data_IF_124621684098
#
_entry.id   IF_124621684098
#
_cell.length_a   1.000
_cell.length_b   1.000
_cell.length_c   1.000
_cell.angle_alpha   90.00
_cell.angle_beta   90.00
_cell.angle_gamma   90.00
#
_symmetry.space_group_name_H-M   'P 1'
#
loop_
_entity.id
_entity.type
_entity.pdbx_description
1 polymer ?
#
# COMPACT_ATOMS: atom_id res chain seq x y z
N UNK A 1 -53.56 -2.50 48.83
CA UNK A 1 -52.11 -1.63 48.65
C UNK A 1 -51.28 -3.14 47.81
N UNK A 2 -51.48 -2.88 46.43
CA UNK A 2 -50.95 -3.69 45.68
C UNK A 2 -49.55 -3.24 45.26
N UNK A 3 -48.25 -3.49 45.74
CA UNK A 3 -47.38 -3.22 45.04
C UNK A 3 -46.76 -3.70 43.77
N UNK A 4 -46.68 -2.64 42.65
CA UNK A 4 -45.94 -3.41 41.32
C UNK A 4 -44.10 -3.12 41.47
N UNK A 5 -43.74 -4.50 41.19
CA UNK A 5 -42.27 -4.55 41.04
C UNK A 5 -42.11 -4.20 39.57
N UNK A 6 -41.69 -2.99 39.72
CA UNK A 6 -40.90 -2.70 38.51
C UNK A 6 -39.48 -3.19 37.74
N UNK A 7 -39.62 -4.12 36.58
CA UNK A 7 -38.41 -4.81 36.61
C UNK A 7 -37.61 -3.85 35.47
N UNK A 8 -36.19 -3.17 35.87
CA UNK A 8 -35.86 -2.78 34.78
C UNK A 8 -35.05 -3.90 34.00
N UNK A 9 -35.49 -4.08 32.73
CA UNK A 9 -34.33 -4.94 31.89
C UNK A 9 -32.99 -3.97 31.39
N UNK A 10 -31.83 -3.98 31.74
CA UNK A 10 -30.63 -3.25 31.26
C UNK A 10 -30.54 -4.24 30.19
N UNK A 11 -31.11 -3.39 28.86
CA UNK A 11 -30.03 -4.11 27.60
C UNK A 11 -28.44 -3.57 27.55
N UNK A 12 -27.27 -4.69 27.77
CA UNK A 12 -26.21 -4.27 27.82
C UNK A 12 -26.02 -4.37 26.31
N UNK A 13 -26.01 -3.15 25.46
CA UNK A 13 -25.48 -2.95 23.95
C UNK A 13 -23.53 -3.79 24.22
N UNK A 14 -23.28 -5.05 23.64
CA UNK A 14 -22.33 -5.55 23.18
C UNK A 14 -21.72 -5.30 22.31
N UNK A 15 -20.76 -3.42 22.08
CA UNK A 15 -20.26 -3.02 20.75
C UNK A 15 -19.37 -4.51 20.84
N UNK A 16 -19.31 -5.04 19.69
CA UNK A 16 -18.15 -5.95 19.35
C UNK A 16 -16.93 -4.96 18.78
N UNK A 17 -15.64 -5.13 19.13
CA UNK A 17 -15.10 -4.58 19.24
C UNK A 17 -14.50 -5.45 17.90
N UNK A 18 -14.82 -4.93 16.53
CA UNK A 18 -13.60 -5.74 15.86
C UNK A 18 -12.06 -5.76 15.70
N UNK A 19 -11.85 -6.77 15.98
CA UNK A 19 -10.40 -7.32 16.36
C UNK A 19 -9.91 -6.42 15.03
N UNK A 20 -8.21 -5.43 15.31
CA UNK A 20 -7.77 -5.29 14.32
C UNK A 20 -6.58 -6.24 14.53
N UNK A 21 -6.30 -6.30 13.04
CA UNK A 21 -4.90 -7.20 13.06
C UNK A 21 -4.20 -6.47 12.72
N UNK A 22 -2.62 -6.99 13.37
CA UNK A 22 -1.18 -6.29 12.88
C UNK A 22 -1.08 -6.61 11.54
N UNK A 23 -0.79 -5.30 10.85
CA UNK A 23 -0.52 -5.40 9.28
C UNK A 23 0.86 -6.09 9.23
N UNK A 24 1.14 -6.70 7.96
CA UNK A 24 1.98 -7.36 7.55
C UNK A 24 3.18 -6.09 7.42
N UNK A 25 4.45 -5.82 7.91
CA UNK A 25 5.63 -5.77 7.36
C UNK A 25 6.29 -6.45 6.46
N UNK A 26 6.31 -6.21 5.12
CA UNK A 26 7.51 -7.24 4.11
C UNK A 26 8.64 -7.11 4.25
N UNK A 27 9.10 -8.28 4.74
CA UNK A 27 11.03 -8.43 4.48
C UNK A 27 11.58 -7.46 3.56
N UNK A 28 12.90 -7.46 4.10
CA UNK A 28 13.81 -6.75 3.11
C UNK A 28 14.79 -7.49 2.28
N UNK A 29 15.46 -7.02 1.06
CA UNK A 29 16.57 -7.72 0.43
C UNK A 29 17.33 -6.72 0.13
N UNK A 30 18.86 -6.58 0.83
CA UNK A 30 19.21 -5.37 0.74
C UNK A 30 20.50 -5.70 -0.23
N UNK A 31 20.45 -6.41 -1.11
CA UNK A 31 21.83 -6.99 -1.65
C UNK A 31 21.58 -7.11 -3.33
N UNK A 32 22.81 -6.43 -4.10
CA UNK A 32 22.58 -6.18 -5.39
C UNK A 32 22.71 -7.70 -6.29
N UNK A 33 22.30 -8.76 -5.29
CA UNK A 33 22.07 -10.10 -6.35
C UNK A 33 21.30 -10.54 -5.27
N UNK A 34 19.60 -10.51 -5.99
CA UNK A 34 18.48 -10.89 -5.61
C UNK A 34 17.85 -11.85 -6.53
N UNK A 35 17.08 -13.26 -5.51
CA UNK A 35 16.56 -14.26 -6.44
C UNK A 35 15.00 -13.80 -6.11
N UNK A 36 14.07 -13.58 -6.93
CA UNK A 36 12.71 -13.83 -6.36
C UNK A 36 12.04 -15.00 -7.27
N UNK A 37 11.51 -15.82 -6.24
CA UNK A 37 10.46 -16.88 -6.91
C UNK A 37 9.18 -16.14 -7.42
N UNK A 38 8.47 -16.40 -8.23
CA UNK A 38 7.29 -16.39 -8.01
C UNK A 38 5.98 -17.45 -8.03
N UNK A 39 5.52 -17.43 -7.37
CA UNK A 39 5.22 -19.08 -6.81
C UNK A 39 3.14 -18.85 -6.74
N UNK A 40 2.39 -20.18 -7.04
CA UNK A 40 1.66 -20.10 -6.47
C UNK A 40 1.20 -20.16 -4.64
N UNK A 41 0.72 -20.26 -4.26
CA UNK A 41 0.02 -20.41 -2.74
C UNK A 41 -1.60 -20.54 -2.21
N UNK A 42 -1.44 -20.12 -0.98
CA UNK A 42 -2.34 -19.68 0.32
C UNK A 42 -2.61 -18.62 0.90
N UNK A 43 -3.11 -17.91 0.89
CA UNK A 43 -2.86 -16.89 2.17
C UNK A 43 -4.53 -16.96 3.00
N UNK A 44 -4.57 -16.60 4.28
CA UNK A 44 -5.96 -16.67 4.64
C UNK A 44 -6.49 -14.97 4.88
N UNK A 45 -7.08 -14.62 4.20
CA UNK A 45 -7.47 -13.24 4.72
C UNK A 45 -8.40 -13.07 5.30
N UNK A 46 -9.19 -14.24 5.80
CA UNK A 46 -10.32 -14.25 6.39
C UNK A 46 -10.04 -15.47 7.06
N UNK A 47 -9.82 -15.24 8.57
CA UNK A 47 -9.78 -16.92 9.57
C UNK A 47 -10.55 -17.79 9.05
N UNK A 48 -9.64 -18.88 8.90
CA UNK A 48 -10.19 -19.89 8.61
C UNK A 48 -10.58 -20.22 7.09
N UNK A 49 -10.41 -19.34 6.28
CA UNK A 49 -10.70 -19.55 4.82
C UNK A 49 -9.54 -19.34 3.90
N UNK A 50 -8.85 -20.50 3.33
CA UNK A 50 -7.79 -20.34 2.33
C UNK A 50 -8.25 -19.94 1.13
N UNK A 51 -7.86 -18.92 0.45
CA UNK A 51 -7.66 -18.06 -0.92
C UNK A 51 -5.97 -18.38 -1.66
N UNK A 52 -6.86 -18.69 -2.59
CA UNK A 52 -5.64 -19.38 -3.78
C UNK A 52 -4.94 -17.79 -3.74
N UNK A 53 -3.53 -17.55 -3.79
CA UNK A 53 -2.81 -16.46 -4.07
C UNK A 53 -1.54 -16.89 -4.84
N UNK A 54 -0.71 -15.95 -5.51
CA UNK A 54 0.60 -15.87 -6.12
C UNK A 54 1.37 -14.76 -5.33
N UNK A 55 2.45 -14.98 -5.25
CA UNK A 55 3.16 -14.63 -4.32
C UNK A 55 4.78 -14.26 -4.66
N UNK A 56 6.15 -13.54 -4.12
CA UNK A 56 7.15 -13.57 -4.56
C UNK A 56 7.93 -13.77 -3.39
N UNK A 57 8.44 -15.03 -3.22
CA UNK A 57 9.21 -14.96 -1.85
C UNK A 57 8.45 -15.96 -0.85
N UNK A 58 7.01 -15.94 -1.23
CA UNK A 58 6.00 -16.12 -0.18
C UNK A 58 4.56 -16.14 -0.66
N UNK A 59 3.56 -16.01 0.32
CA UNK A 59 2.43 -16.42 -0.31
C UNK A 59 1.26 -15.17 -0.67
N UNK A 60 2.03 -13.88 -0.14
CA UNK A 60 1.24 -13.01 -0.61
C UNK A 60 2.23 -11.69 -0.38
N UNK A 61 2.40 -10.57 -1.19
CA UNK A 61 3.32 -9.94 -1.78
C UNK A 61 4.77 -10.31 -1.85
N UNK A 62 5.47 -9.20 -2.14
CA UNK A 62 6.85 -9.65 -2.16
C UNK A 62 8.12 -8.95 -0.78
N UNK A 63 8.81 -9.33 -1.29
CA UNK A 63 9.90 -8.48 0.10
C UNK A 63 9.83 -6.89 -0.93
N UNK A 64 10.60 -6.20 0.22
CA UNK A 64 10.63 -4.84 -0.36
C UNK A 64 12.44 -5.06 -0.66
N UNK A 65 12.61 -4.32 -1.59
CA UNK A 65 13.86 -4.57 -2.36
C UNK A 65 14.55 -3.05 -2.15
N UNK A 66 15.73 -2.94 -1.12
CA UNK A 66 16.15 -1.65 -0.87
C UNK A 66 17.55 -1.67 -1.48
N UNK A 67 17.22 -0.63 -2.50
CA UNK A 67 18.51 -0.49 -3.26
C UNK A 67 19.18 0.71 -3.05
N UNK A 68 20.70 0.80 -3.64
CA UNK A 68 21.19 2.56 -3.47
C UNK A 68 21.44 3.54 -4.86
N UNK A 69 21.13 4.57 -5.23
CA UNK A 69 21.66 4.75 -6.08
C UNK A 69 23.13 4.61 -6.40
N UNK A 70 23.53 4.42 -7.78
CA UNK A 70 24.72 3.87 -8.39
C UNK A 70 25.17 2.21 -8.36
N UNK A 71 23.76 1.34 -7.40
CA UNK A 71 24.49 0.05 -7.08
C UNK A 71 24.18 -0.42 -8.78
N UNK A 72 24.68 -1.78 -9.25
CA UNK A 72 24.73 -2.62 -10.47
C UNK A 72 24.01 -3.48 -9.68
N UNK A 73 22.64 -3.85 -9.88
CA UNK A 73 21.76 -5.04 -10.13
C UNK A 73 21.72 -6.00 -10.54
N UNK A 74 21.97 -7.12 -9.82
CA UNK A 74 21.58 -8.69 -10.73
C UNK A 74 20.09 -9.38 -10.38
N UNK A 75 19.36 -9.93 -10.90
CA UNK A 75 18.20 -9.66 -10.47
C UNK A 75 17.45 -11.20 -10.98
N UNK A 76 17.51 -12.39 -10.54
CA UNK A 76 17.21 -13.72 -11.20
C UNK A 76 15.50 -13.76 -10.80
N UNK A 77 14.73 -14.13 -11.62
CA UNK A 77 13.11 -14.02 -11.30
C UNK A 77 12.83 -15.25 -11.93
N UNK A 78 12.60 -16.18 -11.12
CA UNK A 78 11.90 -17.49 -11.74
C UNK A 78 10.22 -17.71 -11.86
N UNK A 79 9.76 -18.22 -12.80
CA UNK A 79 8.50 -17.87 -12.64
C UNK A 79 8.08 -19.36 -12.29
N UNK A 80 7.32 -19.54 -11.36
CA UNK A 80 7.37 -20.56 -10.91
C UNK A 80 5.40 -20.61 -10.46
N UNK A 81 4.56 -20.04 -11.31
CA UNK A 81 3.08 -19.79 -11.62
C UNK A 81 2.80 -20.85 -12.61
N UNK A 82 3.11 -21.60 -13.05
CA UNK A 82 2.39 -22.62 -14.05
C UNK A 82 1.99 -21.80 -15.37
N UNK A 83 1.87 -20.11 -15.43
CA UNK A 83 1.38 -19.72 -16.39
C UNK A 83 2.45 -18.69 -17.02
N UNK A 84 2.62 -17.86 -18.19
CA UNK A 84 3.63 -17.25 -18.68
C UNK A 84 2.84 -15.48 -17.45
N UNK A 85 4.22 -14.44 -17.61
CA UNK A 85 4.34 -13.43 -16.30
C UNK A 85 5.17 -12.42 -16.86
N UNK A 86 5.83 -11.29 -16.60
CA UNK A 86 6.54 -10.25 -16.54
C UNK A 86 7.11 -10.06 -15.11
N UNK A 87 8.15 -9.04 -14.85
CA UNK A 87 8.35 -8.40 -13.23
C UNK A 87 8.95 -6.85 -14.06
N UNK A 88 7.80 -6.21 -14.04
CA UNK A 88 8.46 -4.68 -14.14
C UNK A 88 8.35 -3.52 -13.11
N UNK A 89 9.56 -2.88 -13.27
CA UNK A 89 10.28 -2.14 -12.09
C UNK A 89 9.47 -0.72 -12.51
N UNK A 90 8.18 -0.39 -11.84
CA UNK A 90 7.46 0.48 -12.08
C UNK A 90 7.86 2.04 -11.30
N UNK A 91 8.19 2.63 -12.21
CA UNK A 91 9.01 4.33 -12.18
C UNK A 91 10.31 4.41 -11.84
N UNK A 92 11.04 3.02 -12.70
CA UNK A 92 12.53 3.15 -12.42
C UNK A 92 12.83 3.28 -13.81
N UNK A 93 14.19 4.63 -13.60
CA UNK A 93 14.65 4.73 -15.37
C UNK A 93 15.65 3.15 -15.12
N UNK A 94 14.96 2.23 -16.19
CA UNK A 94 15.86 1.20 -16.35
C UNK A 94 16.10 0.83 -17.89
N UNK A 95 17.23 0.30 -18.82
CA UNK A 95 17.52 0.16 -20.41
C UNK A 95 16.29 -1.15 -20.42
N UNK A 96 15.26 -0.91 -21.97
CA UNK A 96 14.25 -1.58 -21.91
C UNK A 96 14.86 -3.24 -21.91
N UNK A 97 15.48 -3.55 -22.12
CA UNK A 97 15.75 -5.02 -22.24
C UNK A 97 15.79 -5.75 -20.40
N UNK A 98 15.79 -4.67 -19.65
CA UNK A 98 15.58 -4.73 -18.09
C UNK A 98 14.24 -4.26 -17.37
N UNK A 99 13.78 -3.57 -18.42
CA UNK A 99 12.58 -3.08 -17.75
C UNK A 99 11.26 -3.76 -17.43
N UNK A 100 11.01 -5.14 -17.70
CA UNK A 100 9.89 -5.95 -17.65
C UNK A 100 9.18 -5.59 -18.02
N UNK A 101 8.44 -4.49 -19.04
CA UNK A 101 7.46 -4.83 -19.84
C UNK A 101 6.66 -5.30 -20.50
N UNK A 102 5.42 -5.15 -21.12
CA UNK A 102 4.83 -6.57 -21.46
C UNK A 102 5.06 -7.21 -22.84
N UNK A 103 6.36 -7.10 -23.28
CA UNK A 103 6.98 -7.52 -23.92
C UNK A 103 8.22 -8.57 -23.57
N UNK A 104 8.75 -8.55 -22.74
CA UNK A 104 9.60 -9.63 -21.50
C UNK A 104 9.11 -10.15 -20.69
N UNK A 105 8.64 -11.69 -21.79
CA UNK A 105 7.66 -12.41 -21.06
C UNK A 105 8.64 -13.52 -20.18
N UNK A 106 8.42 -13.71 -19.28
CA UNK A 106 8.94 -15.29 -18.59
C UNK A 106 7.92 -16.34 -18.53
N UNK A 107 8.51 -17.16 -19.80
CA UNK A 107 7.40 -18.69 -19.84
C UNK A 107 7.71 -19.05 -18.20
N UNK A 108 6.45 -19.99 -18.30
CA UNK A 108 6.24 -20.91 -17.13
C UNK A 108 7.47 -21.68 -16.77
N UNK A 109 7.69 -21.78 -15.68
CA UNK A 109 9.20 -22.62 -15.24
C UNK A 109 10.42 -22.01 -15.69
N UNK A 110 10.61 -20.96 -16.46
CA UNK A 110 11.72 -20.16 -16.39
C UNK A 110 12.30 -19.77 -15.64
N UNK A 111 13.58 -18.80 -16.04
CA UNK A 111 13.80 -17.60 -15.19
C UNK A 111 14.46 -16.56 -16.09
N UNK A 112 14.49 -14.90 -16.02
CA UNK A 112 14.51 -14.20 -16.78
C UNK A 112 15.64 -13.53 -15.48
N UNK A 113 16.89 -12.81 -16.24
CA UNK A 113 18.22 -12.13 -15.58
C UNK A 113 18.38 -10.57 -15.43
N UNK A 114 17.27 -9.90 -15.71
CA UNK A 114 17.93 -8.29 -15.24
C UNK A 114 18.74 -7.81 -14.79
N UNK A 115 19.64 -7.26 -15.65
CA UNK A 115 21.09 -6.60 -15.07
C UNK A 115 20.72 -4.76 -15.35
N UNK A 116 21.23 -3.69 -14.35
CA UNK A 116 20.96 -2.87 -14.81
C UNK A 116 21.56 -1.62 -13.61
N UNK A 117 21.86 -0.62 -13.68
CA UNK A 117 22.63 0.40 -12.84
C UNK A 117 21.36 0.98 -12.09
N UNK A 118 21.21 0.99 -11.05
CA UNK A 118 20.28 1.83 -10.03
C UNK A 118 20.51 3.87 -10.71
N UNK A 119 19.49 4.25 -11.67
CA UNK A 119 20.21 5.62 -11.76
C UNK A 119 18.93 6.50 -10.87
N UNK A 120 17.70 6.39 -10.39
CA UNK A 120 17.08 6.55 -9.66
C UNK A 120 17.92 7.56 -8.79
N UNK A 121 17.23 8.76 -8.04
CA UNK A 121 17.10 9.37 -6.55
C UNK A 121 16.16 8.50 -5.36
N UNK A 122 16.47 8.70 -4.32
CA UNK A 122 15.94 8.17 -3.24
C UNK A 122 14.34 8.32 -3.36
N UNK A 123 13.69 7.49 -3.52
CA UNK A 123 12.54 7.32 -3.90
C UNK A 123 11.40 5.87 -3.16
N UNK A 124 10.15 5.54 -3.53
CA UNK A 124 9.25 4.78 -3.18
C UNK A 124 8.94 4.51 -4.49
N UNK A 125 9.49 3.52 -5.18
CA UNK A 125 8.99 2.30 -5.95
C UNK A 125 8.40 1.48 -5.84
N UNK A 126 7.69 0.30 -7.06
CA UNK A 126 7.52 -0.90 -6.53
C UNK A 126 7.60 -2.02 -8.13
N UNK A 127 7.36 -3.12 -7.93
CA UNK A 127 7.36 -4.26 -8.79
C UNK A 127 6.30 -5.21 -8.83
N UNK A 128 5.98 -5.09 -10.15
CA UNK A 128 4.61 -6.32 -10.65
C UNK A 128 4.60 -7.03 -11.77
N UNK A 129 3.40 -7.80 -12.00
CA UNK A 129 3.74 -8.30 -13.64
C UNK A 129 2.80 -7.26 -15.00
N UNK A 130 3.27 -7.10 -15.77
CA UNK A 130 2.81 -6.25 -16.58
C UNK A 130 2.53 -6.94 -18.02
N UNK A 131 2.22 -8.34 -17.86
CA UNK A 131 2.07 -9.02 -18.90
C UNK A 131 -0.12 -8.49 -19.28
N UNK A 132 -0.21 -8.40 -20.63
CA UNK A 132 -0.93 -8.07 -21.33
C UNK A 132 -2.29 -9.37 -20.45
N UNK A 133 -3.54 -8.30 -20.21
CA UNK A 133 -4.76 -9.34 -19.75
C UNK A 133 -4.28 -10.27 -18.93
N UNK A 134 -2.87 -9.84 -17.84
CA UNK A 134 -2.71 -10.58 -16.58
C UNK A 134 -2.61 -10.00 -15.56
N UNK A 135 -2.69 -8.56 -15.58
CA UNK A 135 -1.77 -7.94 -14.84
C UNK A 135 -2.99 -7.55 -14.07
N UNK A 136 -3.74 -7.33 -13.60
CA UNK A 136 -4.43 -7.65 -12.45
C UNK A 136 -5.01 -8.71 -12.06
N UNK A 137 -4.78 -9.82 -12.83
CA UNK A 137 -5.40 -11.08 -11.82
C UNK A 137 -4.11 -11.12 -11.16
N UNK A 138 -2.71 -11.03 -11.26
CA UNK A 138 -2.09 -11.67 -10.88
C UNK A 138 -0.95 -10.44 -9.72
N UNK A 139 -1.67 -9.03 -10.11
CA UNK A 139 -1.27 -8.24 -9.05
C UNK A 139 -2.36 -8.20 -7.81
N UNK A 140 -3.59 -8.58 -8.17
CA UNK A 140 -4.57 -8.80 -7.43
C UNK A 140 -4.14 -9.99 -6.68
N UNK A 141 -3.87 -11.40 -6.90
CA UNK A 141 -3.24 -12.62 -6.70
C UNK A 141 -1.97 -11.90 -5.55
N UNK A 142 -1.51 -11.07 -5.61
CA UNK A 142 -0.38 -10.85 -4.50
C UNK A 142 1.31 -10.89 -5.08
N UNK A 143 1.35 -10.92 -6.48
CA UNK A 143 2.56 -10.36 -7.34
C UNK A 143 2.38 -9.35 -7.41
N UNK A 144 3.77 -8.31 -6.59
CA UNK A 144 3.87 -7.23 -5.87
C UNK A 144 4.69 -7.10 -4.95
N UNK A 145 5.63 -5.95 -4.70
CA UNK A 145 6.73 -5.53 -3.54
C UNK A 145 7.06 -4.45 -3.59
N UNK A 146 7.14 -4.11 -2.92
CA UNK A 146 7.87 -2.38 -3.14
C UNK A 146 9.56 -1.93 -3.23
N UNK A 147 9.99 -1.27 -3.79
CA UNK A 147 11.49 -1.11 -3.98
C UNK A 147 11.65 0.18 -3.28
N UNK A 148 12.43 0.19 -2.29
CA UNK A 148 12.80 1.83 -1.73
C UNK A 148 14.23 2.08 -2.49
N UNK A 149 14.80 3.06 -3.24
CA UNK A 149 15.84 3.57 -3.83
C UNK A 149 16.08 4.62 -2.62
N UNK A 150 17.58 4.56 -2.14
CA UNK A 150 18.30 5.77 -1.09
C UNK A 150 19.50 6.02 -1.81
N UNK A 151 19.60 7.34 -1.16
CA UNK A 151 20.89 7.83 -2.31
C UNK A 151 21.69 8.81 -0.56
N UNK A 152 22.77 9.19 -1.13
CA UNK A 152 23.41 10.32 -0.57
C UNK A 152 22.62 11.19 0.38
N UNK A 153 22.34 11.90 -0.71
CA UNK A 153 21.35 13.65 -0.19
C UNK A 153 20.46 12.66 0.71
N UNK A 154 19.73 11.84 0.17
CA UNK A 154 18.47 11.63 1.43
C UNK A 154 18.83 10.79 2.54
N UNK A 155 20.02 10.47 2.63
CA UNK A 155 20.79 10.11 3.64
C UNK A 155 21.46 11.17 4.71
N UNK A 156 21.64 12.54 3.99
CA UNK A 156 22.46 13.83 4.83
C UNK A 156 20.64 14.33 5.29
N UNK A 157 19.97 14.09 5.54
CA UNK A 157 18.20 14.60 5.74
C UNK A 157 18.58 13.67 7.17
N UNK A 158 17.80 14.65 8.58
CA UNK A 158 17.35 13.88 9.53
C UNK A 158 15.48 13.90 9.16
N UNK A 159 15.42 12.72 8.19
CA UNK A 159 14.11 11.67 8.09
C UNK A 159 14.27 10.52 8.66
N UNK A 160 13.07 9.79 9.07
CA UNK A 160 12.70 8.20 9.68
C UNK A 160 13.00 7.74 8.16
N UNK A 161 13.70 6.71 8.88
CA UNK A 161 14.85 5.45 7.73
C UNK A 161 14.99 4.18 8.48
N UNK A 162 14.39 4.40 9.56
CA UNK A 162 14.36 2.56 9.71
C UNK A 162 13.32 2.21 9.85
N UNK A 163 13.24 0.99 8.37
CA UNK A 163 12.40 0.36 8.16
C UNK A 163 11.22 -0.81 8.98
N UNK A 164 9.88 -0.47 9.40
CA UNK A 164 9.61 -1.04 10.13
C UNK A 164 9.10 -0.62 11.05
N UNK A 165 10.43 0.48 11.75
CA UNK A 165 9.99 1.37 12.82
C UNK A 165 9.50 2.07 12.92
N UNK A 166 10.01 3.50 12.06
CA UNK A 166 9.78 4.88 12.09
C UNK A 166 9.38 5.37 10.38
N UNK A 167 9.52 4.17 9.51
CA UNK A 167 9.47 4.24 7.88
C UNK A 167 8.82 3.03 7.36
N UNK A 168 7.28 3.00 7.28
CA UNK A 168 6.80 1.82 7.16
C UNK A 168 6.14 2.09 5.67
N UNK A 169 6.24 1.24 4.61
CA UNK A 169 5.65 0.49 3.52
C UNK A 169 4.20 0.40 3.64
N UNK A 170 2.82 1.06 2.92
CA UNK A 170 1.63 0.71 2.96
C UNK A 170 1.05 0.48 1.43
N UNK A 171 0.84 -0.58 1.56
CA UNK A 171 0.10 -0.92 0.10
C UNK A 171 -1.13 -1.21 0.07
N UNK A 172 -1.89 -0.07 0.02
CA UNK A 172 -3.26 0.03 0.18
C UNK A 172 -3.94 -0.15 -1.22
N UNK A 173 -4.80 -1.17 -1.13
CA UNK A 173 -5.80 -2.37 -2.12
C UNK A 173 -7.19 -2.12 -1.19
N UNK A 174 -7.95 -2.55 -2.85
CA UNK A 174 -9.23 -2.97 -2.65
C UNK A 174 -9.01 -4.31 -3.57
N UNK A 175 -10.12 -5.00 -2.80
CA UNK A 175 -10.34 -6.36 -3.55
C UNK A 175 -11.85 -6.76 -3.75
N UNK A 176 -11.81 -7.66 -4.73
CA UNK A 176 -13.27 -8.55 -4.72
C UNK A 176 -13.16 -9.74 -4.52
N UNK A 177 -14.04 -10.38 -3.60
CA UNK A 177 -13.44 -11.90 -2.98
C UNK A 177 -15.46 -12.75 -3.95
N UNK A 178 -15.58 -13.79 -4.23
CA UNK A 178 -16.44 -14.72 -4.24
C UNK A 178 -17.05 -15.39 -3.17
N UNK A 179 -18.23 -16.07 -3.29
CA UNK A 179 -18.75 -16.70 -1.66
C UNK A 179 -17.34 -17.98 -1.43
N UNK A 180 -16.73 -18.37 -1.70
CA UNK A 180 -15.64 -18.92 -1.67
C UNK A 180 -14.41 -18.80 -1.57
N UNK A 181 -14.68 -16.98 -0.85
CA UNK A 181 -13.31 -16.22 -0.62
C UNK A 181 -12.38 -16.28 -1.35
N UNK A 182 -12.28 -16.42 -2.87
CA UNK A 182 -11.36 -16.53 -3.76
C UNK A 182 -11.48 -14.88 -4.60
N UNK A 183 -10.39 -14.50 -4.56
CA UNK A 183 -9.85 -13.06 -5.61
C UNK A 183 -10.93 -13.35 -6.74
N UNK A 184 -11.59 -11.85 -7.00
CA UNK A 184 -12.14 -12.06 -8.25
C UNK A 184 -11.41 -10.65 -9.15
N UNK A 185 -10.32 -10.93 -9.99
CA UNK A 185 -10.00 -10.22 -11.15
C UNK A 185 -11.05 -9.61 -12.25
N UNK A 186 -10.81 -8.15 -12.91
CA UNK A 186 -11.27 -7.45 -13.65
C UNK A 186 -12.64 -7.17 -13.53
N UNK A 187 -12.77 -7.14 -12.07
CA UNK A 187 -14.46 -6.83 -11.95
C UNK A 187 -14.25 -5.16 -11.66
N UNK A 188 -15.51 -4.78 -11.65
CA UNK A 188 -15.67 -3.74 -10.94
C UNK A 188 -16.58 -3.13 -9.62
N UNK A 189 -16.25 -4.28 -8.82
CA UNK A 189 -16.28 -4.50 -7.71
C UNK A 189 -15.49 -4.60 -6.46
N UNK A 190 -15.19 -3.72 -5.86
CA UNK A 190 -13.89 -3.53 -5.44
C UNK A 190 -14.07 -3.18 -3.81
N UNK A 191 -14.99 -4.12 -2.28
CA UNK A 191 -15.38 -3.59 -1.37
C UNK A 191 -14.69 -4.23 0.18
N UNK A 192 -13.38 -4.90 -0.69
CA UNK A 192 -12.98 -5.35 0.44
C UNK A 192 -10.93 -4.50 0.66
N UNK A 193 -11.21 -3.84 1.85
CA UNK A 193 -10.04 -2.89 2.05
C UNK A 193 -9.03 -3.51 2.57
N UNK A 194 -7.78 -3.70 2.36
CA UNK A 194 -6.76 -4.40 3.12
C UNK A 194 -5.50 -3.07 2.77
N UNK A 195 -4.42 -2.86 3.95
CA UNK A 195 -3.14 -2.69 3.87
C UNK A 195 -2.19 -3.74 4.03
N UNK A 196 -1.34 -4.35 3.37
CA UNK A 196 -0.20 -4.84 2.94
C UNK A 196 -0.50 -6.17 3.50
N UNK A 197 -1.87 -7.06 2.47
CA UNK A 197 -2.99 -7.60 2.65
C UNK A 197 -3.42 -8.50 4.06
N UNK A 198 -3.41 -7.31 4.50
CA UNK A 198 -4.67 -7.32 6.28
C UNK A 198 -5.92 -6.52 5.96
N UNK A 199 -6.89 -7.20 6.52
CA UNK A 199 -7.42 -6.82 6.57
C UNK A 199 -8.10 -6.04 7.75
N UNK A 200 -9.10 -5.08 7.85
CA UNK A 200 -8.87 -4.20 9.51
C UNK A 200 -7.34 -4.17 10.14
N UNK A 201 -6.67 -3.44 9.43
CA UNK A 201 -5.58 -3.15 9.99
C UNK A 201 -4.71 -2.40 10.33
N UNK A 202 -4.26 -2.74 11.66
CA UNK A 202 -3.59 -2.16 12.85
C UNK A 202 -2.37 -1.60 12.72
N UNK A 203 -1.56 -0.38 13.06
CA UNK A 203 -0.22 -0.41 13.13
C UNK A 203 0.16 0.81 14.28
N UNK A 204 1.29 -0.25 15.45
CA UNK A 204 2.17 0.69 15.95
C UNK A 204 2.98 1.67 15.13
N UNK A 205 2.62 2.76 16.08
CA UNK A 205 3.83 3.94 14.86
C UNK A 205 4.18 4.67 16.89
N UNK A 206 5.57 4.79 16.80
CA UNK A 206 6.24 5.45 17.66
C UNK A 206 5.82 6.85 18.00
N UNK A 207 5.69 7.81 18.95
CA UNK A 207 5.22 8.97 19.63
C UNK A 207 6.64 9.50 19.11
N UNK A 208 6.77 10.10 17.48
CA UNK A 208 7.81 10.89 16.83
C UNK A 208 7.74 11.59 15.43
N UNK A 209 8.08 11.53 14.73
CA UNK A 209 7.92 11.86 13.52
C UNK A 209 7.82 10.28 12.96
N UNK A 210 6.98 10.28 11.51
CA UNK A 210 7.19 8.84 11.50
C UNK A 210 6.75 8.92 9.53
N UNK A 211 7.70 8.46 8.75
CA UNK A 211 7.23 8.09 7.47
C UNK A 211 7.03 7.28 6.69
N UNK A 212 5.41 7.58 6.24
CA UNK A 212 4.52 6.50 5.39
C UNK A 212 5.18 6.66 4.15
N UNK A 213 5.12 5.29 3.02
CA UNK A 213 5.10 5.31 2.34
C UNK A 213 3.91 4.86 1.60
N UNK A 214 3.37 5.20 1.23
CA UNK A 214 2.33 4.94 0.55
C UNK A 214 1.87 4.14 -1.14
N UNK A 215 1.43 3.59 -1.10
CA UNK A 215 1.18 3.09 -2.84
C UNK A 215 0.00 2.69 -2.74
N UNK A 216 -1.03 3.17 -3.48
CA UNK A 216 -2.13 2.45 -4.21
C UNK A 216 -2.22 1.68 -5.00
N UNK A 217 -1.66 0.31 -4.38
CA UNK A 217 -1.59 -1.20 -4.98
C UNK A 217 -3.56 -1.29 -5.80
N UNK A 218 -4.16 -0.42 -5.57
CA UNK A 218 -5.66 -1.02 -6.42
C UNK A 218 -5.32 -1.05 -7.72
N UNK A 219 -6.31 -1.92 -8.32
CA UNK A 219 -6.46 -2.02 -10.11
C UNK A 219 -7.05 -0.78 -10.55
N UNK A 220 -7.80 -0.39 -9.80
CA UNK A 220 -8.92 0.96 -10.15
C UNK A 220 -9.25 2.38 -9.79
N UNK A 221 -9.28 1.73 -8.39
CA UNK A 221 -9.87 2.64 -7.16
C UNK A 221 -8.75 3.70 -7.17
N UNK A 222 -9.27 5.27 -6.98
CA UNK A 222 -8.47 6.23 -6.67
C UNK A 222 -8.45 6.44 -5.00
N UNK A 223 -7.55 6.15 -4.01
CA UNK A 223 -7.87 6.69 -2.59
C UNK A 223 -7.73 8.46 -2.65
N UNK A 224 -8.76 9.40 -1.94
CA UNK A 224 -7.84 10.43 -1.05
C UNK A 224 -7.35 10.38 0.09
N UNK A 225 -6.36 10.17 0.34
CA UNK A 225 -5.67 9.75 1.49
C UNK A 225 -5.93 11.35 2.46
N UNK A 226 -6.41 11.02 3.51
CA UNK A 226 -6.12 12.03 4.86
C UNK A 226 -5.98 11.72 6.71
N UNK A 227 -5.69 12.11 7.03
CA UNK A 227 -6.04 11.80 8.64
C UNK A 227 -6.66 12.12 9.54
N UNK A 228 -7.74 11.22 10.50
CA UNK A 228 -8.43 11.73 10.85
C UNK A 228 -8.61 13.22 12.10
N UNK A 229 -9.74 13.58 11.77
CA UNK A 229 -9.79 14.96 12.46
C UNK A 229 -9.10 16.04 11.91
N UNK A 230 -8.74 16.23 10.16
CA UNK A 230 -8.00 16.85 9.07
C UNK A 230 -6.98 17.30 9.62
N UNK A 231 -6.14 16.22 10.66
CA UNK A 231 -4.36 16.45 10.79
C UNK A 231 -4.03 16.93 9.33
N UNK A 232 -3.14 17.85 9.63
CA UNK A 232 -1.58 17.96 8.12
C UNK A 232 -1.02 17.03 8.78
N UNK A 233 -0.44 16.33 7.54
CA UNK A 233 0.73 15.75 7.30
C UNK A 233 1.47 16.21 6.01
N UNK A 234 2.82 15.83 6.15
CA UNK A 234 3.93 16.69 5.20
C UNK A 234 4.01 15.79 3.78
N UNK A 235 3.72 16.02 2.68
CA UNK A 235 3.74 15.40 1.73
C UNK A 235 5.58 15.72 1.59
N UNK A 236 6.32 14.69 1.28
CA UNK A 236 7.69 14.96 1.16
C UNK A 236 8.24 14.68 -0.32
N UNK A 237 7.22 13.21 -1.14
CA UNK A 237 7.74 12.93 -2.18
C UNK A 237 6.68 12.41 -2.56
N UNK A 238 6.92 12.28 -3.99
CA UNK A 238 5.93 11.37 -4.97
C UNK A 238 6.78 10.39 -5.96
N UNK A 239 5.94 9.79 -7.27
CA UNK A 239 6.64 9.06 -8.48
C UNK A 239 7.88 8.95 -8.59
N UNK A 240 8.41 10.37 -8.70
CA UNK A 240 9.77 10.86 -8.93
C UNK A 240 10.58 10.98 -8.31
N UNK A 241 10.77 11.08 -6.95
CA UNK A 241 11.66 11.44 -5.32
C UNK A 241 11.35 12.85 -4.70
N UNK A 242 12.18 12.66 -4.03
CA UNK A 242 11.66 13.77 -3.32
C UNK A 242 11.45 15.20 -3.62
N UNK A 243 10.46 15.98 -2.71
CA UNK A 243 10.27 17.34 -3.04
C UNK A 243 11.53 17.87 -2.86
N UNK A 244 11.37 19.59 -3.41
CA UNK A 244 12.75 20.72 -2.72
C UNK A 244 11.87 20.91 -0.96
N UNK A 245 10.92 21.49 -1.25
CA UNK A 245 10.67 21.17 0.43
C UNK A 245 8.92 20.32 1.05
N UNK A 246 9.01 20.13 2.14
CA UNK A 246 7.82 19.51 2.57
C UNK A 246 6.95 20.43 2.07
N UNK A 247 5.24 19.62 1.69
CA UNK A 247 4.23 20.46 1.49
C UNK A 247 3.41 19.78 2.74
N UNK A 248 2.41 20.90 3.34
CA UNK A 248 1.66 20.57 3.93
C UNK A 248 0.00 20.54 3.97
N UNK A 249 -0.33 19.50 3.74
CA UNK A 249 -1.88 18.68 3.48
C UNK A 249 -2.50 18.21 4.66
N UNK A 250 -3.81 18.35 4.04
CA UNK A 250 -4.93 17.19 4.56
C UNK A 250 -5.34 16.26 3.78
N UNK A 251 -5.22 16.20 2.40
CA UNK A 251 -5.51 15.83 1.40
C UNK A 251 -4.86 15.55 0.61
N UNK A 252 -4.27 14.23 -0.02
CA UNK A 252 -3.71 13.59 -1.03
C UNK A 252 -4.14 12.53 -2.03
N UNK A 253 -4.81 12.44 -3.18
CA UNK A 253 -5.57 12.51 -3.84
C UNK A 253 -4.36 11.18 -4.18
N UNK A 254 -4.54 9.64 -4.73
CA UNK A 254 -3.60 9.01 -5.74
C UNK A 254 -4.02 7.97 -6.40
N UNK A 255 -3.93 7.98 -7.70
CA UNK A 255 -4.61 7.13 -8.66
C UNK A 255 -4.04 5.65 -8.39
N UNK A 256 -4.31 4.97 -9.27
CA UNK A 256 -3.42 3.37 -9.11
C UNK A 256 -2.45 3.63 -9.61
N UNK A 257 -1.26 2.87 -8.92
CA UNK A 257 -0.03 2.71 -9.24
C UNK A 257 1.06 3.63 -8.87
N UNK A 258 0.32 5.17 -7.92
CA UNK A 258 0.72 5.95 -7.99
C UNK A 258 1.67 5.94 -6.39
N UNK A 259 2.43 6.61 -5.96
CA UNK A 259 3.25 6.57 -4.75
C UNK A 259 3.44 7.79 -4.38
N UNK A 260 3.40 8.10 -2.77
CA UNK A 260 3.39 9.20 -2.05
C UNK A 260 4.15 8.95 -0.87
N UNK A 261 5.42 10.04 -0.47
CA UNK A 261 5.79 9.71 1.28
C UNK A 261 5.83 10.85 1.46
N UNK A 262 5.47 10.59 3.50
CA UNK A 262 4.57 11.08 3.93
C UNK A 262 5.38 11.59 5.44
N UNK A 263 5.27 12.71 5.91
CA UNK A 263 5.93 12.69 6.91
C UNK A 263 4.44 12.89 8.10
N UNK A 264 4.37 12.11 9.19
CA UNK A 264 3.22 12.59 10.18
C UNK A 264 3.93 12.57 11.67
N UNK A 265 3.73 13.79 12.31
CA UNK A 265 4.01 14.16 13.91
C UNK A 265 3.28 13.70 14.56
N UNK A 266 3.71 12.56 15.07
CA UNK A 266 2.69 11.97 16.67
C UNK A 266 3.41 12.31 17.59
N UNK A 267 4.65 13.00 17.98
CA UNK A 267 5.53 13.56 19.07
C UNK A 267 4.19 14.25 20.23
N UNK A 268 3.11 14.27 20.25
CA UNK A 268 2.29 14.98 20.87
C UNK A 268 1.40 13.88 21.34
N UNK A 269 1.00 12.42 20.81
CA UNK A 269 0.05 11.73 20.72
C UNK A 269 0.46 10.37 21.19
N UNK A 270 0.91 10.39 21.99
CA UNK A 270 1.11 8.98 22.88
C UNK A 270 -0.05 8.46 23.39
N UNK A 271 -0.38 7.25 23.19
CA UNK A 271 -1.43 6.58 23.59
C UNK A 271 -2.74 6.84 23.35
N UNK A 272 -2.61 7.90 22.06
CA UNK A 272 -3.82 7.51 21.00
C UNK A 272 -4.35 6.61 20.41
N UNK A 273 -4.94 6.91 19.04
CA UNK A 273 -5.58 6.23 18.01
C UNK A 273 -5.87 7.13 16.74
N UNK A 274 -5.24 7.38 15.95
CA UNK A 274 -5.33 8.21 14.84
C UNK A 274 -5.41 7.06 13.08
N UNK A 275 -6.06 7.14 12.70
CA UNK A 275 -6.89 6.60 11.42
C UNK A 275 -6.12 7.46 10.50
N UNK A 276 -5.67 6.51 9.68
CA UNK A 276 -5.30 6.96 8.33
C UNK A 276 -6.51 6.28 7.39
N UNK A 277 -7.61 7.93 6.84
CA UNK A 277 -8.48 7.44 6.14
C UNK A 277 -8.06 7.98 4.51
N UNK A 278 -9.22 7.04 3.98
CA UNK A 278 -9.97 7.80 2.43
C UNK A 278 -11.57 8.70 2.52
N UNK A 279 -10.97 10.14 1.97
CA UNK A 279 -11.88 10.84 1.83
C UNK A 279 -12.47 10.34 0.42
N UNK A 280 -13.41 9.36 0.27
CA UNK A 280 -13.46 9.25 -0.51
C UNK A 280 -14.90 10.04 -1.20
N UNK A 281 -15.73 11.30 -0.38
CA UNK A 281 -16.88 11.94 -0.54
C UNK A 281 -16.07 13.43 -1.15
N UNK A 282 -14.92 13.41 -1.00
CA UNK A 282 -14.21 14.70 -1.18
C UNK A 282 -13.71 14.12 -2.99
N UNK A 283 -13.80 13.11 -3.89
CA UNK A 283 -13.24 12.77 -4.94
C UNK A 283 -14.33 13.10 -6.05
N UNK A 284 -13.62 13.82 -7.01
CA UNK A 284 -14.30 14.26 -8.13
C UNK A 284 -15.23 13.34 -8.83
N UNK A 285 -16.24 13.39 -9.28
CA UNK A 285 -16.94 12.69 -10.42
C UNK A 285 -16.03 12.22 -11.43
N UNK A 286 -16.20 10.51 -12.19
CA UNK A 286 -15.52 10.24 -12.91
C UNK A 286 -14.39 9.57 -12.24
N UNK A 287 -14.14 9.91 -10.90
CA UNK A 287 -12.80 9.09 -10.33
C UNK A 287 -13.45 7.75 -9.86
N UNK A 288 -13.15 6.29 -10.20
CA UNK A 288 -13.51 4.78 -9.21
C UNK A 288 -13.17 5.54 -7.81
N UNK A 289 -14.29 5.03 -7.00
CA UNK A 289 -14.25 5.45 -5.40
C UNK A 289 -15.16 6.55 -4.99
N UNK A 290 -15.37 7.83 -5.82
CA UNK A 290 -16.44 8.81 -6.21
C UNK A 290 -17.52 8.65 -5.88
N UNK A 291 -18.68 9.00 -5.49
CA UNK A 291 -20.59 8.62 -5.54
C UNK A 291 -20.80 8.55 -7.09
N UNK A 292 -20.31 9.22 -8.45
CA UNK A 292 -20.48 8.58 -9.84
C UNK A 292 -19.34 8.49 -10.09
N UNK A 293 -18.76 7.67 -10.42
CA UNK A 293 -17.62 7.02 -11.25
C UNK A 293 -17.92 7.00 -12.51
N UNK A 294 -18.84 6.92 -12.89
CA UNK A 294 -18.88 7.13 -14.46
C UNK A 294 -19.78 8.35 -14.83
N UNK A 295 -19.08 9.93 -14.10
CA UNK A 295 -19.33 11.04 -14.37
C UNK A 295 -20.56 11.39 -13.78
N UNK A 296 -21.88 10.91 -13.86
CA UNK A 296 -23.18 11.37 -13.46
C UNK A 296 -23.62 9.93 -12.82
N UNK A 297 -25.01 10.30 -12.43
CA UNK A 297 -25.88 9.44 -11.91
C UNK A 297 -26.17 9.13 -13.38
N UNK A 298 -26.36 9.50 -14.28
CA UNK A 298 -26.87 8.98 -15.63
C UNK A 298 -26.02 8.43 -16.75
N UNK A 299 -24.74 8.14 -16.39
CA UNK A 299 -23.72 7.60 -16.88
C UNK A 299 -22.81 6.90 -15.86
N UNK A 300 -23.67 6.35 -15.57
CA UNK A 300 -22.54 4.77 -14.66
C UNK A 300 -21.78 4.31 -15.47
N UNK A 301 -20.32 3.82 -14.83
CA UNK A 301 -19.13 2.96 -15.38
C UNK A 301 -20.15 1.27 -15.75
N UNK A 302 -20.01 0.81 -16.76
CA UNK A 302 -20.55 -0.60 -17.44
C UNK A 302 -19.79 -1.62 -16.19
N UNK A 303 -21.07 -2.44 -15.73
CA UNK A 303 -20.64 -3.25 -14.32
C UNK A 303 -20.32 -2.66 -13.10
N UNK A 304 -20.17 -1.40 -12.98
CA UNK A 304 -20.15 -1.18 -11.66
C UNK A 304 -20.95 -1.00 -10.41
N UNK A 305 -20.55 -1.70 -9.61
CA UNK A 305 -21.55 -2.64 -8.52
C UNK A 305 -21.08 -1.30 -7.42
N UNK A 306 -22.20 -0.72 -6.67
CA UNK A 306 -21.98 0.29 -5.66
C UNK A 306 -21.80 -0.59 -4.55
N UNK A 307 -20.93 -0.15 -3.89
CA UNK A 307 -20.36 -0.59 -2.65
C UNK A 307 -19.73 0.60 -1.64
N UNK A 308 -19.86 0.20 -0.40
CA UNK A 308 -19.57 1.66 1.11
C UNK A 308 -18.39 2.37 1.15
N UNK A 309 -17.45 1.84 0.23
CA UNK A 309 -16.24 2.13 0.14
C UNK A 309 -16.36 3.29 -1.40
N UNK A 310 -17.78 3.68 -1.68
CA UNK A 310 -17.93 4.57 -2.63
C UNK A 310 -18.45 5.84 -2.29
N UNK A 311 -17.99 6.89 -2.68
CA UNK A 311 -18.54 8.57 -2.04
C UNK A 311 -18.15 8.87 -0.83
N UNK A 312 -18.07 7.58 0.51
CA UNK A 312 -18.34 7.85 1.39
C UNK A 312 -16.71 7.84 2.26
N UNK A 313 -16.58 8.08 3.19
CA UNK A 313 -15.51 8.70 4.22
C UNK A 313 -15.22 7.11 4.87
N UNK A 314 -14.14 6.16 4.80
CA UNK A 314 -13.62 5.46 5.33
C UNK A 314 -12.07 5.17 6.22
N UNK A 315 -12.13 4.13 7.02
CA UNK A 315 -10.73 4.12 7.79
C UNK A 315 -10.34 3.02 6.55
N UNK A 316 -8.76 3.66 6.16
CA UNK A 316 -7.86 2.77 5.88
C UNK A 316 -6.85 1.62 6.59
N UNK A 317 -6.37 2.37 7.69
CA UNK A 317 -5.43 1.64 9.08
C UNK A 317 -5.69 2.67 9.91
N UNK A 318 -5.48 1.70 11.18
CA UNK A 318 -5.62 2.68 12.45
C UNK A 318 -4.12 2.43 12.40
N UNK A 319 -3.67 3.90 13.19
CA UNK A 319 -2.19 3.64 13.92
C UNK A 319 -2.42 4.21 15.46
N UNK A 320 -1.91 2.82 16.18
CA UNK A 320 -1.91 3.21 17.38
C UNK A 320 -0.57 3.82 17.64
N UNK A 321 0.00 5.22 18.83
CA UNK A 321 1.06 5.91 19.03
C UNK A 321 1.28 5.40 20.35
N UNK A 322 2.45 4.38 19.93
CA UNK A 322 3.27 3.90 21.35
C UNK A 322 4.37 5.03 21.66
N UNK A 323 5.38 4.48 22.83
CA UNK A 323 6.43 5.18 23.02
C UNK A 323 7.62 5.26 21.77
N UNK A 324 8.35 6.33 22.24
CA UNK A 324 8.96 6.71 20.98
C UNK A 324 10.57 6.01 21.17
N UNK A 325 11.07 5.37 19.99
CA UNK A 325 12.26 5.20 20.16
C UNK A 325 13.71 5.77 20.71
N UNK A 326 14.25 4.45 20.57
CA UNK A 326 15.69 5.44 21.53
C UNK A 326 16.32 6.49 21.05
N UNK A 327 16.14 7.22 19.41
CA UNK A 327 16.85 8.04 19.04
C UNK A 327 15.82 8.36 17.80
N UNK A 328 14.57 9.58 18.96
CA UNK A 328 13.50 9.55 18.02
C UNK A 328 13.56 10.76 17.14
N UNK A 329 12.88 10.88 15.96
CA UNK A 329 13.34 12.03 14.81
C UNK A 329 11.86 13.24 15.52
N UNK A 330 11.96 14.39 15.69
CA UNK A 330 11.36 14.94 16.37
C UNK A 330 10.86 16.35 15.52
N UNK A 331 11.61 16.46 14.36
CA UNK A 331 11.57 17.69 13.66
C UNK A 331 11.83 16.88 12.37
N UNK A 332 11.11 18.27 11.46
CA UNK A 332 10.94 17.64 9.69
C UNK A 332 11.79 18.90 9.24
N UNK A 333 12.97 18.34 8.67
CA UNK A 333 13.86 19.50 7.45
C UNK A 333 12.69 20.25 6.45
N UNK A 334 13.38 21.44 6.67
CA UNK A 334 12.94 22.68 5.79
C UNK A 334 12.94 22.39 4.11
N UNK A 335 14.06 21.61 4.01
CA UNK A 335 14.82 21.23 2.31
C UNK A 335 14.96 20.01 2.31
N UNK A 336 14.19 19.47 1.08
CA UNK A 336 14.60 18.02 1.24
C UNK A 336 15.10 17.79 -0.24
N UNK A 337 15.43 18.54 -1.23
CA UNK A 337 16.23 18.32 -2.31
C UNK A 337 16.78 20.23 -3.04
N UNK A 338 17.49 20.42 -3.47
CA UNK A 338 18.08 21.37 -4.48
C UNK A 338 18.00 21.01 -5.52
N UNK A 339 17.42 20.51 -6.07
CA UNK A 339 17.42 20.16 -8.05
C UNK A 339 16.17 20.40 -8.36
#
# INVERSE_FOLDING_TARGET
>A
MKTQLLTYVLSIISFGVLSQNPIIIPGTIETTNVNLTLQNSTFQFFTGQDTSTMGVNGPVLGPTLIMNNGDNMNINITNNLGEDTTIHWHGMHVPAASDGGPHTVIDAGQTWNPQFQVKDKASTYWYHPHLLNKTDEQVSKGVSGFIIVRDTEEAALNLPRTYGVDDFPLAVQTKSFDNSYQIQANVNDDDVLMVNATINGQLDVPAQIVRLRLLNGSSQRTFNFGLTANRTFQLIGTDGGLLNAPVALTRLPLSPGARAEVLVDFTTLLGQSINLMSYASELPDANYGATYPGNSPNKPLDGYNPNALNGADFNILQMDVVAQTASPITTIPTTLSND
#
